data_IF_765193540056
#
_entry.id   IF_765193540056
#
_cell.length_a   1.000
_cell.length_b   1.000
_cell.length_c   1.000
_cell.angle_alpha   90.00
_cell.angle_beta   90.00
_cell.angle_gamma   90.00
#
_symmetry.space_group_name_H-M   'P 1'
#
loop_
_entity.id
_entity.type
_entity.pdbx_description
1 polymer ?
#
# COMPACT_ATOMS: atom_id res chain seq x y z
N UNK A 1 -24.80 0.07 -2.13
CA UNK A 1 -23.89 0.71 -1.38
C UNK A 1 -23.71 0.20 -0.01
N UNK A 2 -22.09 -0.11 0.87
CA UNK A 2 -22.31 -0.76 1.52
C UNK A 2 -21.37 0.30 2.41
N UNK A 3 -21.24 0.14 3.76
CA UNK A 3 -19.90 0.42 4.41
C UNK A 3 -19.11 -0.39 5.34
N UNK A 4 -17.74 -0.41 5.20
CA UNK A 4 -16.95 -1.36 5.79
C UNK A 4 -16.57 -0.84 7.22
N UNK A 5 -16.61 -1.14 8.26
CA UNK A 5 -16.40 -0.74 9.15
C UNK A 5 -14.49 -0.77 9.58
N UNK A 6 -14.38 -0.02 9.84
CA UNK A 6 -12.43 0.30 10.07
C UNK A 6 -11.99 0.85 10.82
N UNK A 7 -10.82 0.76 11.37
CA UNK A 7 -10.14 1.75 12.63
C UNK A 7 -10.81 1.63 13.93
N UNK A 8 -11.02 0.23 14.30
CA UNK A 8 -11.63 -0.60 15.44
C UNK A 8 -13.25 0.25 15.49
N UNK A 9 -14.00 0.32 14.52
CA UNK A 9 -15.21 1.12 14.15
C UNK A 9 -15.10 2.64 13.90
N UNK A 10 -14.35 3.45 14.07
CA UNK A 10 -13.78 5.16 13.93
C UNK A 10 -14.35 5.65 12.71
N UNK A 11 -13.90 4.61 11.54
CA UNK A 11 -14.01 4.85 10.26
C UNK A 11 -14.49 4.14 9.56
N UNK A 12 -15.67 4.46 8.63
CA UNK A 12 -16.45 3.46 7.79
C UNK A 12 -16.02 3.83 6.32
N UNK A 13 -15.59 2.72 5.54
CA UNK A 13 -15.55 2.81 4.09
C UNK A 13 -16.46 2.53 3.24
N UNK A 14 -16.67 3.59 2.30
CA UNK A 14 -18.37 3.44 1.52
C UNK A 14 -17.60 2.89 0.08
N UNK A 15 -18.46 1.89 -0.04
CA UNK A 15 -18.21 0.95 -1.52
C UNK A 15 -19.65 0.40 -1.98
N UNK A 16 -19.08 0.24 -3.44
CA UNK A 16 -20.30 -0.65 -4.09
C UNK A 16 -21.13 0.05 -4.46
N UNK A 17 -21.43 1.81 -4.42
CA UNK A 17 -22.29 2.15 -5.00
C UNK A 17 -22.44 2.19 -6.65
N UNK A 18 -23.50 1.67 -6.90
CA UNK A 18 -24.12 1.20 -8.29
C UNK A 18 -25.85 1.81 -8.64
N UNK A 19 -26.02 2.23 -9.95
CA UNK A 19 -27.36 2.72 -10.47
C UNK A 19 -27.29 2.16 -11.64
N UNK A 20 -28.44 1.35 -11.96
CA UNK A 20 -28.35 0.50 -13.78
C UNK A 20 -28.95 1.78 -14.05
N UNK A 21 -28.41 2.17 -15.93
CA UNK A 21 -28.58 3.27 -16.59
C UNK A 21 -30.01 3.88 -16.55
N UNK A 22 -31.14 2.82 -17.10
CA UNK A 22 -32.22 3.19 -16.75
C UNK A 22 -32.96 3.91 -15.89
N UNK A 23 -32.03 4.12 -14.60
CA UNK A 23 -32.97 4.45 -13.35
C UNK A 23 -32.06 6.01 -13.23
N UNK A 24 -30.62 5.84 -13.49
CA UNK A 24 -30.08 7.02 -13.30
C UNK A 24 -30.54 8.85 -13.39
N UNK A 25 -30.58 9.37 -12.98
CA UNK A 25 -31.44 10.95 -12.79
C UNK A 25 -32.23 10.86 -12.07
N UNK A 26 -32.79 10.04 -11.46
CA UNK A 26 -34.08 9.62 -10.84
C UNK A 26 -33.43 9.41 -9.06
N UNK A 27 -32.71 10.26 -8.82
CA UNK A 27 -32.18 10.13 -7.31
C UNK A 27 -32.17 9.34 -6.04
N UNK A 28 -32.03 8.08 -6.89
CA UNK A 28 -31.81 6.64 -6.41
C UNK A 28 -30.25 6.72 -5.87
N UNK A 29 -29.55 7.12 -6.21
CA UNK A 29 -27.91 6.88 -5.80
C UNK A 29 -27.98 7.84 -4.36
N UNK A 30 -28.69 8.81 -4.11
CA UNK A 30 -28.91 9.87 -2.96
C UNK A 30 -29.74 8.73 -1.92
N UNK A 31 -31.30 8.74 -2.57
CA UNK A 31 -31.90 7.68 -1.55
C UNK A 31 -30.70 6.43 -0.97
N UNK A 32 -30.27 6.02 -1.49
CA UNK A 32 -29.49 4.63 -1.42
C UNK A 32 -28.82 4.71 0.02
N UNK A 33 -27.52 6.53 -0.50
CA UNK A 33 -26.92 6.63 0.20
C UNK A 33 -27.23 7.55 1.78
N UNK A 34 -28.59 8.06 1.77
CA UNK A 34 -29.22 8.61 3.10
C UNK A 34 -29.06 7.25 3.46
N UNK A 35 -30.24 6.45 3.01
CA UNK A 35 -30.14 5.21 4.01
C UNK A 35 -29.19 4.45 4.32
N UNK A 36 -28.35 4.31 4.08
CA UNK A 36 -27.15 3.51 4.75
C UNK A 36 -26.08 4.56 5.73
N UNK A 37 -26.62 5.54 5.50
CA UNK A 37 -25.56 6.69 6.21
C UNK A 37 -26.38 7.00 7.55
N UNK A 38 -28.13 6.58 7.38
CA UNK A 38 -29.06 6.94 8.53
C UNK A 38 -28.80 5.42 9.30
N UNK A 39 -28.62 4.18 8.67
CA UNK A 39 -28.27 3.27 9.27
C UNK A 39 -26.52 3.25 10.15
N UNK A 40 -26.07 3.70 9.20
CA UNK A 40 -24.63 3.55 9.93
C UNK A 40 -24.47 4.51 11.19
N UNK A 41 -25.48 5.63 10.68
CA UNK A 41 -25.35 6.67 12.71
C UNK A 41 -26.26 5.69 13.54
N UNK A 42 -27.21 5.00 13.04
CA UNK A 42 -28.02 4.67 14.54
C UNK A 42 -27.04 2.99 14.81
N UNK A 43 -26.89 2.52 14.03
CA UNK A 43 -26.23 0.82 14.16
C UNK A 43 -24.73 1.08 14.99
N UNK A 44 -23.83 2.23 14.61
CA UNK A 44 -22.31 2.73 14.57
C UNK A 44 -21.92 3.75 14.83
N UNK A 45 -22.81 4.50 16.21
CA UNK A 45 -22.64 5.85 17.03
C UNK A 45 -21.11 6.26 16.88
N UNK A 46 -20.22 5.20 17.22
CA UNK A 46 -18.69 5.56 17.22
C UNK A 46 -17.58 6.09 15.91
N UNK A 47 -18.57 5.68 15.16
CA UNK A 47 -18.28 6.15 13.64
C UNK A 47 -18.33 7.55 13.55
N UNK A 48 -16.85 8.56 13.04
CA UNK A 48 -16.57 9.70 13.10
C UNK A 48 -16.45 10.46 11.30
N UNK A 49 -16.11 9.40 11.07
CA UNK A 49 -15.47 9.59 9.73
C UNK A 49 -16.23 8.71 8.53
N UNK A 50 -16.01 8.96 7.07
CA UNK A 50 -16.36 8.22 6.27
C UNK A 50 -15.30 8.45 5.30
N UNK A 51 -14.74 7.46 4.69
CA UNK A 51 -13.83 7.31 3.55
C UNK A 51 -14.39 6.50 2.29
N UNK A 52 -13.61 7.12 1.12
CA UNK A 52 -14.04 6.35 0.14
C UNK A 52 -13.19 6.67 -1.41
N UNK A 53 -12.91 5.78 -2.31
CA UNK A 53 -11.96 5.94 -3.25
C UNK A 53 -12.68 6.40 -4.82
N UNK A 54 -12.61 7.06 -5.37
CA UNK A 54 -12.66 7.58 -6.92
C UNK A 54 -11.39 6.88 -7.63
N UNK A 55 -12.07 6.89 -9.00
CA UNK A 55 -11.22 7.11 -10.26
C UNK A 55 -10.90 8.38 -11.24
N UNK A 56 -10.06 8.27 -11.67
CA UNK A 56 -10.11 9.57 -12.79
C UNK A 56 -10.39 10.73 -12.91
N UNK A 57 -12.12 10.87 -13.01
CA UNK A 57 -12.45 12.25 -12.70
C UNK A 57 -13.43 12.33 -11.77
N UNK A 58 -13.20 12.84 -10.76
CA UNK A 58 -14.50 12.86 -9.27
C UNK A 58 -15.27 14.12 -9.41
N UNK A 59 -16.63 13.59 -9.47
CA UNK A 59 -17.61 14.40 -9.81
C UNK A 59 -17.91 16.08 -9.16
N UNK A 60 -17.89 17.07 -9.56
CA UNK A 60 -17.83 18.30 -8.42
C UNK A 60 -18.58 18.43 -7.76
N UNK A 61 -19.60 18.02 -7.65
CA UNK A 61 -20.21 18.03 -6.06
C UNK A 61 -20.25 16.88 -4.56
N UNK A 62 -18.91 17.59 -4.17
CA UNK A 62 -18.24 17.21 -3.18
C UNK A 62 -17.42 18.12 -2.49
N UNK A 63 -18.38 19.42 -1.83
CA UNK A 63 -18.06 20.62 -0.99
C UNK A 63 -17.51 20.15 0.12
N UNK A 64 -17.89 18.76 0.79
CA UNK A 64 -17.89 18.16 2.08
C UNK A 64 -16.96 17.53 2.50
N UNK A 65 -16.07 16.77 1.11
CA UNK A 65 -15.17 15.68 1.51
C UNK A 65 -13.92 16.29 0.95
N UNK A 66 -12.71 15.95 1.25
CA UNK A 66 -11.13 16.15 1.67
C UNK A 66 -10.27 15.08 0.65
N UNK A 67 -10.08 15.03 -0.13
CA UNK A 67 -9.29 14.37 -1.06
C UNK A 67 -7.65 14.54 0.05
N UNK A 68 -7.48 12.85 0.64
CA UNK A 68 -6.29 12.86 1.71
C UNK A 68 -5.30 12.03 0.86
N UNK A 69 -5.62 11.43 -0.11
CA UNK A 69 -4.61 10.66 -0.73
C UNK A 69 -4.61 10.52 -2.13
N UNK A 70 -3.67 10.08 -3.03
CA UNK A 70 -3.90 9.65 -4.56
C UNK A 70 -2.74 8.66 -4.86
N UNK A 71 -2.90 7.97 -5.59
CA UNK A 71 -2.14 7.08 -6.21
C UNK A 71 -1.98 6.73 -7.75
N UNK A 72 -1.08 6.58 -8.49
CA UNK A 72 -0.76 5.92 -10.06
C UNK A 72 -1.48 4.59 -10.26
N UNK A 73 -2.34 4.50 -10.81
CA UNK A 73 -2.68 3.14 -11.12
C UNK A 73 -2.33 2.75 -12.54
N UNK A 74 -0.87 1.55 -12.51
CA UNK A 74 -0.99 0.87 -13.47
C UNK A 74 -1.33 -0.15 -14.10
N UNK A 75 -1.94 -0.91 -14.94
CA UNK A 75 -2.39 -2.03 -14.99
C UNK A 75 -2.12 -2.46 -16.11
N UNK A 76 -1.78 -3.73 -16.51
CA UNK A 76 -1.06 -4.71 -17.76
C UNK A 76 -1.53 -6.26 -17.54
N UNK A 77 -1.62 -6.50 -18.65
CA UNK A 77 -2.15 -8.05 -19.15
C UNK A 77 -1.16 -8.82 -18.97
N UNK A 78 -1.12 -10.43 -18.29
CA UNK A 78 0.03 -11.20 -18.63
C UNK A 78 -0.89 -12.66 -19.09
N UNK A 79 -0.56 -12.75 -20.42
CA UNK A 79 -1.32 -14.34 -21.03
C UNK A 79 -0.84 -15.44 -19.78
N UNK A 80 -1.21 -16.54 -19.43
CA UNK A 80 -0.80 -17.25 -19.08
C UNK A 80 0.78 -18.33 -19.18
N UNK A 81 0.41 -18.28 -20.95
CA UNK A 81 1.79 -19.15 -21.26
C UNK A 81 2.87 -17.92 -21.83
N UNK A 82 2.58 -16.61 -21.15
CA UNK A 82 3.66 -15.76 -21.22
C UNK A 82 4.25 -15.18 -20.05
N UNK A 83 3.34 -15.95 -18.84
CA UNK A 83 4.05 -15.13 -17.53
C UNK A 83 5.32 -15.44 -17.18
N UNK A 84 6.33 -16.87 -17.68
CA UNK A 84 7.72 -16.77 -17.11
C UNK A 84 8.58 -15.87 -18.63
N UNK A 85 8.43 -15.77 -19.39
CA UNK A 85 8.93 -15.08 -20.32
C UNK A 85 8.99 -13.66 -19.96
N UNK A 86 7.64 -13.05 -19.45
CA UNK A 86 7.56 -12.31 -19.51
C UNK A 86 8.44 -11.54 -17.74
N UNK A 87 8.38 -12.29 -16.39
CA UNK A 87 8.94 -12.75 -15.26
C UNK A 87 10.25 -12.26 -15.69
N UNK A 88 10.52 -13.27 -16.46
CA UNK A 88 12.33 -13.32 -16.89
C UNK A 88 12.83 -11.74 -17.25
N UNK A 89 11.86 -11.36 -18.19
CA UNK A 89 12.29 -10.05 -19.08
C UNK A 89 12.41 -8.83 -18.03
N UNK A 90 11.44 -8.89 -17.13
CA UNK A 90 11.57 -7.90 -16.02
C UNK A 90 13.06 -8.17 -15.01
N UNK A 91 12.73 -9.36 -14.87
CA UNK A 91 14.32 -9.49 -13.97
C UNK A 91 15.56 -8.95 -14.76
N UNK A 92 15.89 -9.23 -15.78
CA UNK A 92 17.16 -8.72 -16.80
C UNK A 92 17.39 -7.18 -16.58
N UNK A 93 15.69 -6.66 -16.39
CA UNK A 93 16.05 -5.09 -16.61
C UNK A 93 16.06 -4.68 -15.02
N UNK A 94 16.05 -5.67 -14.05
CA UNK A 94 16.37 -5.60 -12.85
C UNK A 94 18.03 -5.88 -12.77
N UNK A 95 18.51 -6.50 -13.63
CA UNK A 95 20.39 -6.92 -13.29
C UNK A 95 20.93 -6.09 -14.18
N UNK A 96 20.22 -4.93 -14.79
CA UNK A 96 20.98 -3.97 -15.36
C UNK A 96 20.77 -2.38 -14.47
N UNK A 97 20.32 -2.90 -13.41
CA UNK A 97 19.67 -1.75 -12.08
C UNK A 97 20.81 -2.59 -11.49
N UNK A 98 21.70 -1.21 -10.52
CA UNK A 98 22.83 -1.48 -9.72
C UNK A 98 22.34 -2.35 -8.21
N UNK A 99 22.92 -1.62 -7.14
CA UNK A 99 22.68 -2.35 -5.67
C UNK A 99 21.08 -2.55 -4.78
N UNK A 100 20.52 -3.84 -5.26
CA UNK A 100 18.93 -4.13 -4.83
C UNK A 100 18.83 -4.21 -3.36
N UNK A 101 18.33 -3.73 -2.41
CA UNK A 101 17.74 -4.09 -1.19
C UNK A 101 17.45 -5.51 -1.18
N UNK A 102 17.51 -6.61 0.01
CA UNK A 102 16.88 -7.24 0.01
C UNK A 102 15.05 -7.48 0.09
N UNK A 103 14.57 -8.17 -0.58
CA UNK A 103 12.93 -7.91 -0.33
C UNK A 103 12.62 -8.93 1.34
N UNK A 104 11.93 -8.83 1.76
CA UNK A 104 11.86 -10.37 2.57
C UNK A 104 10.16 -10.13 2.83
N UNK A 105 10.23 -11.74 2.77
CA UNK A 105 8.52 -11.90 2.96
C UNK A 105 8.09 -11.77 4.29
N UNK A 106 7.21 -11.04 4.91
CA UNK A 106 6.84 -11.00 6.12
C UNK A 106 5.48 -12.06 6.69
N UNK A 107 5.76 -12.90 8.08
CA UNK A 107 4.47 -13.48 8.32
C UNK A 107 3.89 -12.27 9.37
N UNK A 108 2.20 -13.35 9.35
CA UNK A 108 1.52 -12.47 10.63
C UNK A 108 2.15 -11.82 11.84
N UNK A 109 3.21 -12.20 12.48
CA UNK A 109 3.30 -11.60 13.70
C UNK A 109 4.94 -10.46 13.44
N UNK A 110 5.69 -10.30 11.67
CA UNK A 110 6.26 -9.68 11.57
C UNK A 110 5.50 -8.68 11.22
N UNK A 111 4.60 -8.65 10.71
CA UNK A 111 3.47 -7.28 10.23
C UNK A 111 3.14 -6.50 11.41
N UNK A 112 2.12 -7.58 12.05
CA UNK A 112 1.98 -6.77 13.57
C UNK A 112 3.35 -6.05 14.17
N UNK A 113 4.59 -6.24 13.88
CA UNK A 113 5.75 -5.75 14.64
C UNK A 113 6.19 -4.81 14.21
N UNK A 114 6.14 -4.91 12.71
CA UNK A 114 6.66 -3.79 12.27
C UNK A 114 5.85 -2.39 12.42
N UNK A 115 4.08 -2.36 12.48
CA UNK A 115 3.45 -1.47 13.00
C UNK A 115 3.09 -1.07 14.49
N UNK A 116 4.10 -2.31 15.61
CA UNK A 116 4.19 -1.43 16.30
C UNK A 116 5.41 -0.17 17.43
N UNK A 117 6.43 -1.10 16.43
CA UNK A 117 7.36 -0.27 16.73
C UNK A 117 7.65 1.55 16.56
N UNK A 118 8.06 2.01 17.34
CA UNK A 118 7.59 3.37 17.37
C UNK A 118 9.14 3.88 16.48
N UNK A 119 9.79 3.32 16.25
CA UNK A 119 10.98 3.70 15.76
C UNK A 119 10.87 3.66 13.71
N UNK A 120 9.89 3.05 13.18
CA UNK A 120 9.70 3.11 11.69
C UNK A 120 8.60 4.56 11.76
N UNK A 121 9.69 5.45 10.46
CA UNK A 121 9.15 6.59 10.25
C UNK A 121 7.78 6.33 9.29
N UNK A 122 6.68 5.76 9.63
CA UNK A 122 5.18 5.72 9.09
C UNK A 122 5.05 7.00 8.36
N UNK A 123 5.69 7.86 8.63
CA UNK A 123 5.43 8.88 7.19
C UNK A 123 5.90 8.62 6.52
N UNK A 124 7.22 8.57 6.06
CA UNK A 124 7.74 8.36 5.15
C UNK A 124 6.97 7.41 4.19
N UNK A 125 6.66 5.80 4.94
CA UNK A 125 6.48 5.04 4.30
C UNK A 125 4.71 5.05 3.43
N UNK A 126 3.87 5.59 5.05
CA UNK A 126 2.49 5.53 4.42
C UNK A 126 2.31 7.14 4.60
N UNK A 127 1.91 7.64 3.29
CA UNK A 127 1.30 9.14 3.41
C UNK A 127 0.65 9.05 4.52
N UNK A 128 0.06 10.40 5.12
CA UNK A 128 -1.20 10.70 5.88
C UNK A 128 -1.45 9.15 6.94
N UNK A 129 -0.72 8.55 6.99
CA UNK A 129 -0.63 7.18 7.77
C UNK A 129 -1.95 6.20 7.22
N UNK A 130 -1.58 6.37 5.97
CA UNK A 130 -3.29 5.17 4.72
C UNK A 130 -2.50 4.42 4.98
N UNK A 131 -2.92 3.15 5.17
CA UNK A 131 -2.19 1.91 4.43
C UNK A 131 -3.62 1.31 3.17
N UNK A 132 -3.26 2.07 2.19
CA UNK A 132 -4.04 1.51 0.85
C UNK A 132 -4.28 0.38 0.48
N UNK A 133 -5.40 -0.47 0.44
CA UNK A 133 -4.92 -1.98 -0.15
C UNK A 133 -6.05 -2.71 -0.97
N UNK A 134 -5.34 -2.46 -2.55
CA UNK A 134 -7.02 -2.35 -3.59
C UNK A 134 -7.28 -1.18 -3.46
N UNK A 135 -8.85 -1.25 -3.34
CA UNK A 135 -9.31 0.23 -3.41
C UNK A 135 -9.76 0.76 -1.39
N UNK A 136 -9.59 0.31 -0.62
CA UNK A 136 -9.90 0.00 0.99
C UNK A 136 -8.75 0.92 1.30
N UNK A 137 -8.98 2.37 1.78
CA UNK A 137 -7.96 3.26 2.25
C UNK A 137 -8.33 2.51 3.79
N UNK A 138 -7.23 2.00 4.54
CA UNK A 138 -7.36 1.66 6.13
C UNK A 138 -6.21 2.44 6.56
N UNK A 139 -6.30 2.65 7.85
CA UNK A 139 -4.91 2.98 8.55
C UNK A 139 -4.28 1.79 9.53
N UNK A 140 -3.47 1.94 9.70
CA UNK A 140 -2.36 0.43 10.41
C UNK A 140 -2.72 0.33 11.98
N UNK A 141 -4.03 0.31 12.69
CA UNK A 141 -4.62 -0.19 13.44
C UNK A 141 -4.52 -1.33 13.22
N UNK A 142 -4.19 -2.09 14.34
CA UNK A 142 -4.50 -3.77 14.63
C UNK A 142 -5.24 -4.42 14.16
N UNK A 143 -6.94 -3.81 14.12
CA UNK A 143 -7.58 -4.29 13.17
C UNK A 143 -7.87 -4.80 12.21
N UNK A 144 -7.40 -3.58 11.35
CA UNK A 144 -7.24 -3.67 10.11
C UNK A 144 -5.87 -4.64 9.70
N UNK A 145 -4.52 -4.46 10.34
CA UNK A 145 -3.67 -5.69 10.02
C UNK A 145 -4.39 -6.95 10.12
N UNK A 146 -4.91 -7.16 10.87
CA UNK A 146 -5.71 -8.35 11.50
C UNK A 146 -6.84 -8.70 9.88
N UNK A 147 -7.52 -7.85 9.70
CA UNK A 147 -8.28 -8.01 8.35
C UNK A 147 -7.31 -8.54 7.33
N UNK A 148 -6.28 -7.84 6.81
CA UNK A 148 -5.54 -8.03 5.48
C UNK A 148 -5.14 -9.47 5.87
N UNK A 149 -4.21 -9.88 6.96
CA UNK A 149 -3.61 -11.04 6.92
C UNK A 149 -5.07 -12.41 6.85
N UNK A 150 -6.05 -11.77 7.19
CA UNK A 150 -7.20 -13.09 7.10
C UNK A 150 -7.77 -12.66 5.87
N UNK A 151 -7.50 -11.83 4.69
CA UNK A 151 -7.80 -11.93 3.73
C UNK A 151 -7.09 -12.84 2.69
N UNK A 152 -5.74 -12.72 3.45
CA UNK A 152 -4.61 -13.55 2.67
C UNK A 152 -3.55 -13.00 2.16
N UNK A 153 -3.50 -11.57 1.98
CA UNK A 153 -2.53 -10.65 1.40
C UNK A 153 -1.36 -10.88 2.01
N UNK A 154 -0.07 -10.96 0.40
CA UNK A 154 1.04 -11.36 0.98
C UNK A 154 1.87 -10.14 0.89
N UNK A 155 2.77 -9.99 2.10
CA UNK A 155 3.41 -9.01 2.21
C UNK A 155 5.00 -9.25 1.89
N UNK A 156 5.38 -7.91 1.50
CA UNK A 156 6.87 -7.74 1.22
C UNK A 156 7.50 -6.34 2.17
N UNK A 157 8.86 -6.43 2.57
CA UNK A 157 9.59 -5.45 2.96
C UNK A 157 11.02 -4.99 2.82
N UNK A 158 11.35 -4.31 2.75
CA UNK A 158 12.81 -4.08 2.22
C UNK A 158 13.36 -2.64 2.84
N UNK A 159 13.97 -2.95 4.07
CA UNK A 159 14.57 -1.95 5.10
C UNK A 159 15.36 -0.74 4.02
N UNK A 160 15.35 0.50 4.96
CA UNK A 160 16.03 1.49 4.61
C UNK A 160 17.80 1.54 4.17
N UNK A 161 18.60 1.84 3.06
CA UNK A 161 19.68 1.99 2.76
C UNK A 161 20.81 2.28 3.80
N UNK A 162 20.56 3.09 4.67
CA UNK A 162 21.09 3.67 5.99
C UNK A 162 21.24 2.65 7.24
N UNK A 163 20.31 1.97 7.61
CA UNK A 163 20.25 0.69 8.56
C UNK A 163 21.19 -0.19 8.47
N UNK A 164 22.51 0.07 7.72
CA UNK A 164 23.82 -0.85 7.89
C UNK A 164 24.76 -0.80 8.73
N UNK A 165 24.16 0.28 9.38
CA UNK A 165 24.97 0.80 10.53
C UNK A 165 24.25 -0.09 12.25
N UNK A 166 24.42 -1.35 12.80
CA UNK A 166 24.61 -1.57 13.75
C UNK A 166 22.58 -1.72 14.05
N UNK A 167 22.00 -2.41 13.48
CA UNK A 167 21.04 -3.25 14.14
C UNK A 167 21.06 -4.59 13.06
N UNK A 168 21.41 -5.68 13.63
CA UNK A 168 21.48 -6.55 12.86
C UNK A 168 19.40 -7.25 14.17
N UNK A 169 18.74 -7.20 13.96
CA UNK A 169 18.07 -7.81 14.57
C UNK A 169 18.48 -9.30 14.95
N UNK A 170 19.51 -9.36 16.13
CA UNK A 170 19.40 -10.90 16.34
C UNK A 170 18.38 -11.22 17.61
N UNK A 171 17.62 -12.02 16.83
CA UNK A 171 16.84 -13.42 17.83
C UNK A 171 17.22 -13.99 18.40
N UNK A 172 18.21 -13.53 19.55
CA UNK A 172 18.73 -14.62 20.76
C UNK A 172 18.09 -14.14 21.89
N UNK A 173 17.74 -15.34 22.74
CA UNK A 173 17.64 -15.56 24.12
C UNK A 173 18.51 -15.39 25.53
N UNK A 174 17.56 -14.83 26.19
CA UNK A 174 18.30 -14.69 27.60
C UNK A 174 19.52 -15.26 28.34
N UNK A 175 20.69 -14.42 28.67
CA UNK A 175 21.19 -14.83 30.01
C UNK A 175 21.93 -13.83 30.41
N UNK A 176 21.78 -13.65 31.66
CA UNK A 176 22.38 -12.66 32.61
C UNK A 176 23.97 -12.25 32.56
N UNK A 177 24.88 -11.13 33.19
CA UNK A 177 25.29 -10.82 34.11
C UNK A 177 26.25 -9.30 34.34
N UNK A 178 26.28 -8.65 35.80
CA UNK A 178 26.75 -7.93 35.73
C UNK A 178 28.18 -7.24 35.46
N UNK A 179 28.83 -5.63 35.35
CA UNK A 179 29.62 -5.32 36.27
C UNK A 179 29.67 -4.12 35.33
N UNK A 180 29.88 -3.28 36.98
CA UNK A 180 30.22 -1.57 36.59
C UNK A 180 31.52 -1.06 36.16
N UNK A 181 31.44 -0.07 35.80
CA UNK A 181 32.10 1.02 36.38
C UNK A 181 32.52 2.65 35.80
N UNK A 182 32.08 3.58 36.24
CA UNK A 182 32.09 5.29 36.47
C UNK A 182 33.46 5.79 35.79
N UNK A 183 33.31 6.59 36.90
CA UNK A 183 33.65 8.16 35.19
C UNK A 183 35.03 9.02 35.75
N UNK A 184 34.95 9.75 34.46
CA UNK A 184 36.32 11.12 34.40
C UNK A 184 35.92 11.82 33.42
N UNK A 185 36.11 13.29 34.40
CA UNK A 185 35.67 14.54 33.19
C UNK A 185 36.52 15.37 32.58
N UNK A 186 37.06 16.65 32.10
CA UNK A 186 36.22 17.13 31.42
C UNK A 186 37.07 18.39 30.24
N UNK A 187 36.95 18.34 29.28
CA UNK A 187 37.68 19.05 28.27
C UNK A 187 36.63 19.95 27.24
N UNK A 188 37.34 20.97 26.84
CA UNK A 188 36.00 21.95 26.29
C UNK A 188 35.43 22.11 25.14
N UNK A 189 34.21 22.44 25.23
CA UNK A 189 33.21 23.00 24.07
C UNK A 189 33.55 23.96 22.83
N UNK A 190 33.94 23.81 21.41
CA UNK A 190 34.05 24.99 20.72
C UNK A 190 32.77 25.47 20.16
N UNK A 191 32.01 26.65 20.28
CA UNK A 191 31.17 27.15 20.12
C UNK A 191 31.19 27.18 18.76
N UNK A 192 30.41 26.58 17.46
CA UNK A 192 30.31 27.06 16.20
C UNK A 192 28.53 26.68 15.79
N UNK A 193 28.36 28.11 15.98
CA UNK A 193 27.30 28.91 15.37
C UNK A 193 27.57 28.85 13.92
N UNK A 194 26.46 27.25 13.58
CA UNK A 194 26.35 27.42 12.25
C UNK A 194 24.75 27.20 12.02
N UNK A 195 24.08 28.23 12.39
CA UNK A 195 22.42 27.87 12.00
C UNK A 195 21.94 27.67 10.13
N UNK A 196 22.16 26.22 10.16
CA UNK A 196 21.33 25.92 9.06
C UNK A 196 20.26 24.52 9.66
N UNK A 197 18.93 25.27 9.69
CA UNK A 197 17.70 23.85 9.34
C UNK A 197 18.24 22.65 8.26
N UNK A 198 18.31 22.15 8.66
CA UNK A 198 18.11 21.13 8.00
C UNK A 198 17.06 21.03 7.14
N UNK A 199 17.24 20.78 5.49
CA UNK A 199 16.20 20.92 4.43
C UNK A 199 15.95 19.20 5.41
N UNK A 200 14.70 19.04 4.77
CA UNK A 200 14.06 17.69 5.13
C UNK A 200 15.09 16.63 4.76
N UNK A 201 15.79 15.83 5.04
CA UNK A 201 16.21 14.87 4.88
C UNK A 201 15.63 13.99 4.64
N UNK A 202 15.42 13.70 3.33
CA UNK A 202 15.03 12.56 2.23
C UNK A 202 15.29 11.46 3.64
N UNK A 203 15.04 11.08 4.75
CA UNK A 203 15.27 9.85 5.83
C UNK A 203 14.38 8.67 5.12
N UNK A 204 15.85 7.54 3.95
CA UNK A 204 15.35 6.82 3.39
C UNK A 204 14.75 5.92 4.51
N UNK A 205 13.49 5.77 4.05
CA UNK A 205 11.97 5.24 4.24
C UNK A 205 12.29 3.94 4.21
N UNK A 206 12.13 2.84 4.49
CA UNK A 206 11.87 1.25 4.13
C UNK A 206 11.03 1.28 2.54
N UNK A 207 10.50 -0.06 2.26
CA UNK A 207 9.42 -0.41 0.94
C UNK A 207 8.92 -1.49 1.39
N UNK A 208 7.39 -1.04 0.84
CA UNK A 208 6.43 -1.83 1.36
C UNK A 208 5.80 -2.46 0.17
N UNK A 209 5.05 -3.58 0.06
CA UNK A 209 4.63 -4.17 -0.72
C UNK A 209 3.77 -4.82 -0.57
N UNK A 210 2.12 -4.76 -1.10
CA UNK A 210 1.28 -5.57 -0.39
C UNK A 210 0.71 -6.20 -1.85
N UNK A 211 -0.16 -7.45 -2.04
CA UNK A 211 -0.13 -8.16 -2.93
C UNK A 211 -1.48 -8.87 -2.72
N UNK A 212 -3.00 -8.95 -3.62
CA UNK A 212 -3.39 -9.91 -2.96
C UNK A 212 -3.98 -11.44 -3.72
N UNK A 213 -4.16 -12.16 -2.62
CA UNK A 213 -4.48 -13.40 -3.22
C UNK A 213 -5.12 -13.12 -4.79
N UNK A 214 -4.63 -13.89 -6.02
CA UNK A 214 -5.31 -13.92 -7.36
C UNK A 214 -7.09 -14.28 -7.38
N UNK A 215 -7.48 -13.75 -7.87
CA UNK A 215 -9.32 -13.81 -7.93
C UNK A 215 -9.70 -13.61 -9.39
N UNK A 216 -10.93 -14.80 -9.18
CA UNK A 216 -11.58 -14.38 -11.10
C UNK A 216 -12.28 -13.23 -11.05
N UNK A 217 -12.51 -12.45 -12.29
CA UNK A 217 -12.93 -11.33 -12.19
C UNK A 217 -13.91 -11.46 -13.78
N UNK A 218 -14.65 -10.75 -14.04
CA UNK A 218 -15.92 -10.72 -15.24
C UNK A 218 -15.29 -9.96 -16.52
N UNK A 219 -14.19 -10.37 -16.66
CA UNK A 219 -13.44 -9.14 -17.98
C UNK A 219 -13.35 -10.61 -19.31
N UNK A 220 -13.68 -11.72 -19.17
CA UNK A 220 -13.42 -12.74 -19.77
C UNK A 220 -13.14 -14.06 -19.56
N UNK A 221 -13.52 -15.33 -20.04
CA UNK A 221 -13.33 -16.53 -19.23
C UNK A 221 -11.79 -16.78 -19.16
N UNK A 222 -11.60 -16.88 -17.97
CA UNK A 222 -10.67 -17.64 -16.91
C UNK A 222 -9.48 -16.44 -16.33
N UNK A 223 -10.23 -14.90 -16.72
CA UNK A 223 -9.00 -13.71 -16.50
C UNK A 223 -9.06 -14.05 -14.88
N UNK A 224 -8.19 -13.89 -14.01
CA UNK A 224 -7.70 -13.39 -12.59
C UNK A 224 -7.17 -12.32 -12.61
N UNK A 225 -7.61 -11.37 -11.34
CA UNK A 225 -6.89 -10.27 -10.79
C UNK A 225 -6.11 -10.31 -10.13
N UNK A 226 -5.22 -9.34 -9.74
CA UNK A 226 -4.08 -9.66 -8.43
C UNK A 226 -3.72 -7.89 -8.56
N UNK A 227 -3.87 -7.57 -7.40
CA UNK A 227 -3.66 -5.83 -7.05
C UNK A 227 -2.22 -6.22 -6.35
N UNK A 228 -1.17 -5.15 -6.19
CA UNK A 228 -0.33 -4.48 -6.20
C UNK A 228 -0.28 -3.64 -5.61
N UNK A 229 0.00 -2.98 -4.06
CA UNK A 229 0.15 -1.99 -3.29
C UNK A 229 1.04 -1.22 -3.01
N UNK A 230 2.04 -0.76 -3.70
CA UNK A 230 3.70 -0.04 -3.21
C UNK A 230 3.08 1.02 -2.25
N UNK A 231 3.79 0.90 -1.30
CA UNK A 231 4.73 2.15 -0.54
C UNK A 231 6.07 2.45 -0.10
N UNK A 232 5.87 3.70 -0.48
CA UNK A 232 7.59 4.13 -0.64
C UNK A 232 8.14 4.85 -1.45
N UNK A 233 8.89 5.83 -2.16
CA UNK A 233 9.87 6.19 -3.20
C UNK A 233 10.65 5.66 -4.03
N UNK A 234 11.20 4.43 -3.52
CA UNK A 234 12.14 4.42 -3.96
C UNK A 234 11.93 3.20 -5.54
N UNK A 235 12.27 3.83 -6.84
CA UNK A 235 12.12 3.28 -7.74
C UNK A 235 12.58 1.53 -8.09
N UNK A 236 14.14 1.47 -7.55
CA UNK A 236 14.79 0.45 -7.68
C UNK A 236 14.06 -0.39 -6.54
N UNK A 237 13.70 -0.23 -5.63
CA UNK A 237 12.65 -0.69 -4.67
C UNK A 237 11.49 -1.16 -5.06
N UNK A 238 10.93 -0.12 -5.74
CA UNK A 238 9.46 -0.58 -6.52
C UNK A 238 9.68 -1.15 -7.53
N UNK A 239 10.18 -1.38 -8.12
CA UNK A 239 10.58 -2.36 -9.48
C UNK A 239 10.88 -4.09 -8.82
N UNK A 240 11.63 -4.17 -7.88
CA UNK A 240 12.02 -5.15 -6.93
C UNK A 240 10.90 -5.89 -6.53
N UNK A 241 9.95 -4.92 -5.97
CA UNK A 241 8.80 -5.51 -4.98
C UNK A 241 7.87 -6.10 -5.76
N UNK A 242 7.54 -5.27 -6.75
CA UNK A 242 6.46 -5.89 -7.70
C UNK A 242 7.33 -6.99 -8.68
N UNK A 243 8.59 -7.26 -8.82
CA UNK A 243 9.02 -8.64 -9.05
C UNK A 243 8.71 -9.78 -8.64
N UNK A 244 9.08 -9.62 -7.19
CA UNK A 244 8.56 -10.30 -6.08
C UNK A 244 7.09 -10.82 -6.07
N UNK A 245 6.58 -9.74 -5.91
CA UNK A 245 4.69 -10.05 -6.02
C UNK A 245 4.13 -10.67 -6.86
N UNK A 246 5.05 -10.66 -8.39
CA UNK A 246 4.49 -11.34 -9.51
C UNK A 246 5.29 -12.81 -9.57
N UNK A 247 6.36 -12.89 -8.80
CA UNK A 247 6.73 -14.31 -8.81
C UNK A 247 6.87 -15.32 -7.65
N UNK A 248 5.74 -14.40 -6.93
CA UNK A 248 4.86 -15.13 -5.91
C UNK A 248 3.29 -15.56 -6.13
N UNK A 249 2.95 -14.81 -6.55
CA UNK A 249 1.32 -14.85 -7.48
C UNK A 249 1.40 -15.77 -8.66
N UNK A 250 2.53 -15.85 -9.65
CA UNK A 250 2.35 -17.05 -10.60
C UNK A 250 2.28 -18.49 -9.69
N UNK A 251 3.01 -19.00 -8.49
CA UNK A 251 2.65 -20.04 -7.86
C UNK A 251 1.65 -20.35 -7.04
N UNK A 252 0.78 -19.30 -7.13
CA UNK A 252 -0.61 -19.70 -7.02
C UNK A 252 -1.85 -19.38 -7.67
N UNK A 253 -1.37 -19.17 -8.67
CA UNK A 253 -2.12 -18.99 -9.79
C UNK A 253 -2.47 -20.21 -10.64
N UNK A 254 -4.28 -19.98 -10.44
CA UNK A 254 -4.20 -21.69 -11.34
C UNK A 254 -4.22 -22.08 -13.01
N UNK A 255 -3.77 -23.04 -13.25
CA UNK A 255 -3.72 -23.69 -14.14
C UNK A 255 -4.15 -23.49 -16.02
N UNK A 256 -3.57 -22.35 -16.93
CA UNK A 256 -4.54 -21.70 -17.73
C UNK A 256 -5.03 -20.43 -17.60
N UNK A 257 -5.00 -19.96 -16.32
CA UNK A 257 -5.56 -18.44 -16.15
C UNK A 257 -4.63 -17.42 -16.78
N UNK A 258 -5.15 -16.23 -17.73
CA UNK A 258 -4.44 -15.65 -18.24
C UNK A 258 -4.85 -13.95 -16.74
N UNK A 259 -4.08 -13.37 -16.03
CA UNK A 259 -4.15 -12.71 -15.31
C UNK A 259 -4.03 -10.85 -15.75
N UNK A 260 -4.58 -10.17 -14.55
CA UNK A 260 -4.33 -8.87 -15.06
C UNK A 260 -4.07 -8.35 -13.70
N UNK A 261 -2.82 -7.79 -13.85
CA UNK A 261 -2.45 -7.48 -12.96
C UNK A 261 -2.50 -5.74 -12.41
N UNK A 262 -3.06 -4.76 -11.92
CA UNK A 262 -3.24 -3.80 -11.12
C UNK A 262 -2.07 -3.36 -10.27
N UNK A 263 -1.54 -2.17 -10.47
CA UNK A 263 -0.62 -1.85 -9.77
C UNK A 263 -0.52 -0.38 -8.86
N UNK A 264 -0.76 -0.19 -7.61
CA UNK A 264 -0.95 1.02 -6.62
C UNK A 264 0.43 1.57 -6.51
N UNK A 265 0.77 2.67 -6.86
CA UNK A 265 2.23 3.38 -6.58
C UNK A 265 1.78 5.04 -5.92
N UNK A 266 2.85 5.74 -5.48
CA UNK A 266 3.09 7.13 -5.41
C UNK A 266 3.22 7.25 -6.93
N UNK A 267 2.54 9.03 -7.16
CA UNK A 267 2.57 9.27 -8.74
C UNK A 267 4.20 9.31 -9.35
N UNK A 268 4.80 9.40 -8.21
CA UNK A 268 6.53 10.49 -8.29
C UNK A 268 6.95 8.77 -9.21
N UNK A 269 6.49 7.35 -8.69
CA UNK A 269 6.97 6.15 -9.18
C UNK A 269 6.39 5.80 -10.93
N UNK A 270 5.41 6.90 -11.06
CA UNK A 270 4.75 6.29 -12.34
C UNK A 270 5.52 6.14 -13.50
N UNK A 271 6.64 6.97 -13.95
CA UNK A 271 7.55 6.83 -15.21
C UNK A 271 8.26 5.75 -14.84
N UNK A 272 9.16 5.59 -14.04
CA UNK A 272 9.90 4.20 -13.48
C UNK A 272 8.88 2.86 -13.82
N UNK A 273 8.01 2.71 -13.38
CA UNK A 273 6.95 1.71 -13.37
C UNK A 273 6.65 1.29 -15.31
N UNK A 274 6.18 2.41 -15.48
CA UNK A 274 5.63 2.69 -16.75
C UNK A 274 6.77 2.03 -17.71
N UNK A 275 8.18 2.66 -17.75
CA UNK A 275 9.28 2.27 -18.61
C UNK A 275 9.45 0.35 -18.23
N UNK A 276 9.57 0.06 -16.49
CA UNK A 276 9.89 -1.34 -16.47
C UNK A 276 8.93 -2.34 -16.87
N UNK A 277 7.86 -1.96 -17.10
CA UNK A 277 6.88 -2.75 -17.44
C UNK A 277 6.59 -2.21 -19.18
N UNK A 278 7.58 -1.76 -20.23
CA UNK A 278 7.77 -1.86 -21.53
C UNK A 278 7.36 -3.01 -22.21
N UNK A 279 6.78 -3.36 -23.21
CA UNK A 279 6.71 -4.43 -23.90
C UNK A 279 5.65 -5.61 -23.01
N UNK A 280 5.24 -5.44 -21.73
CA UNK A 280 3.67 -5.94 -21.84
C UNK A 280 2.53 -5.17 -21.93
N UNK A 281 1.28 -6.04 -22.37
CA UNK A 281 -0.02 -5.67 -22.90
C UNK A 281 -0.68 -4.77 -21.74
N UNK A 282 -0.75 -3.21 -21.84
CA UNK A 282 -1.15 -2.54 -21.10
C UNK A 282 -2.37 -2.53 -21.23
N UNK A 283 -3.36 -2.56 -19.74
CA UNK A 283 -4.22 -2.85 -19.77
C UNK A 283 -5.24 -1.36 -19.13
N UNK A 284 -6.12 -0.87 -20.27
CA UNK A 284 -6.48 0.51 -19.63
C UNK A 284 -7.95 0.30 -19.22
N UNK A 285 -8.03 0.91 -17.55
CA UNK A 285 -9.61 1.23 -17.47
C UNK A 285 -9.26 2.47 -15.84
N UNK A 286 -8.20 2.09 -15.65
CA UNK A 286 -7.96 3.49 -14.15
C UNK A 286 -6.72 4.08 -14.31
N UNK A 287 -6.55 4.83 -14.28
CA UNK A 287 -4.77 5.00 -14.34
C UNK A 287 -4.72 6.08 -13.00
N UNK A 288 -5.61 6.33 -11.85
CA UNK A 288 -5.25 7.04 -10.77
C UNK A 288 -6.46 6.74 -9.88
N UNK A 289 -6.10 6.60 -8.67
CA UNK A 289 -6.91 6.36 -7.49
C UNK A 289 -6.69 7.55 -6.50
N UNK A 290 -8.33 8.09 -6.51
CA UNK A 290 -8.25 8.93 -5.32
C UNK A 290 -8.85 8.81 -3.98
N UNK A 291 -8.54 8.90 -2.87
CA UNK A 291 -8.92 9.04 -1.16
C UNK A 291 -9.43 10.23 -0.84
N UNK A 292 -10.81 9.82 -0.67
CA UNK A 292 -11.69 10.96 -0.07
C UNK A 292 -12.10 10.61 1.56
N UNK A 293 -11.87 11.75 2.25
CA UNK A 293 -12.91 11.46 3.56
C UNK A 293 -13.43 13.09 4.03
N UNK A 294 -14.71 12.51 4.67
CA UNK A 294 -15.66 13.36 5.15
C UNK A 294 -16.18 12.88 6.64
N UNK A 295 -16.71 13.92 7.37
CA UNK A 295 -17.06 13.89 8.61
C UNK A 295 -18.39 12.52 8.50
N UNK A 296 -19.36 12.02 9.25
CA UNK A 296 -20.39 11.58 9.68
C UNK A 296 -21.69 12.27 9.92
#
# INVERSE_FOLDING_TARGET
>A
MSFLLVDNGTTAVAEGLRVAPWIRGCGIAKALQKFCLDNLRSYHPKTTRIRFTGSNETPPTIRRCQQVHSKSVISVQIPYDQMEEKIKLLEQRLESVGERRPVVALGPSEVLHLFKEPSLPTEGLLPNGLLIQSWVPLSTHRSNLELLLRRGVAWFYSQPLDSRSECAIQFSTSDSLYTHQEPSEPYPVPLLHSSSLPSPSTLSCGFLSLGTPPFPVPLGDGIHRFDIDLFGTDPISAQTHVLHQLIEMQRVLPSGANVVCYLFAEKILSPELTQFFQGLEPFYEVTEQQVFEREV
#
